data_IF_292932488103
#
_entry.id   IF_292932488103
#
_cell.length_a   1.000
_cell.length_b   1.000
_cell.length_c   1.000
_cell.angle_alpha   90.00
_cell.angle_beta   90.00
_cell.angle_gamma   90.00
#
_symmetry.space_group_name_H-M   'P 1'
#
loop_
_entity.id
_entity.type
_entity.pdbx_description
1 polymer ?
#
# COMPACT_ATOMS: atom_id res chain seq x y z
N UNK A 1 36.68 -9.45 -56.69
CA UNK A 1 36.06 -10.67 -55.68
C UNK A 1 35.10 -10.23 -54.59
N UNK A 2 34.22 -11.17 -54.69
CA UNK A 2 32.67 -11.29 -54.01
C UNK A 2 32.88 -11.51 -52.54
N UNK A 3 31.79 -11.80 -51.80
CA UNK A 3 31.81 -12.42 -50.33
C UNK A 3 32.29 -11.40 -48.86
N UNK A 4 31.64 -11.21 -48.21
CA UNK A 4 30.06 -11.37 -47.95
C UNK A 4 29.33 -10.41 -46.79
N UNK A 5 28.23 -10.17 -47.57
CA UNK A 5 27.09 -9.24 -46.35
C UNK A 5 26.88 -10.23 -45.45
N UNK A 6 27.56 -9.97 -44.24
CA UNK A 6 26.49 -10.64 -42.85
C UNK A 6 25.66 -9.58 -42.15
N UNK A 7 24.42 -9.71 -42.82
CA UNK A 7 23.36 -8.77 -42.35
C UNK A 7 22.74 -9.74 -41.04
N UNK A 8 23.77 -9.47 -39.75
CA UNK A 8 22.88 -10.08 -38.77
C UNK A 8 21.64 -9.75 -38.38
N UNK A 9 20.70 -10.23 -38.88
CA UNK A 9 19.49 -10.20 -38.33
C UNK A 9 19.17 -10.04 -36.87
N UNK A 10 18.90 -9.15 -36.82
CA UNK A 10 18.32 -8.60 -35.05
C UNK A 10 17.38 -8.91 -34.70
N UNK A 11 16.62 -10.41 -34.82
CA UNK A 11 15.28 -10.67 -33.97
C UNK A 11 15.29 -9.69 -33.24
N UNK A 12 14.77 -8.51 -32.67
CA UNK A 12 14.10 -8.39 -32.33
C UNK A 12 13.36 -8.30 -31.72
N UNK A 13 13.47 -9.84 -30.40
CA UNK A 13 12.15 -10.00 -29.47
C UNK A 13 11.80 -9.33 -28.00
N UNK A 14 10.79 -8.58 -28.76
CA UNK A 14 9.90 -7.76 -28.13
C UNK A 14 9.44 -8.74 -26.85
N UNK A 15 10.50 -8.84 -25.95
CA UNK A 15 9.84 -9.37 -24.71
C UNK A 15 8.68 -8.41 -24.64
N UNK A 16 7.96 -8.79 -24.64
CA UNK A 16 6.51 -7.98 -24.16
C UNK A 16 6.92 -8.27 -22.48
N UNK A 17 7.17 -6.98 -21.94
CA UNK A 17 6.95 -7.04 -20.94
C UNK A 17 5.27 -6.97 -20.49
N UNK A 18 5.37 -8.73 -19.55
CA UNK A 18 3.92 -8.50 -18.74
C UNK A 18 3.46 -7.32 -18.16
N UNK A 19 2.99 -6.12 -18.50
CA UNK A 19 2.32 -4.72 -17.80
C UNK A 19 1.48 -5.49 -17.86
N UNK A 20 0.63 -5.26 -15.96
CA UNK A 20 -0.44 -5.83 -16.10
C UNK A 20 -1.66 -5.42 -16.67
N UNK A 21 -2.62 -6.25 -17.43
CA UNK A 21 -3.61 -5.28 -17.88
C UNK A 21 -4.96 -5.35 -17.09
N UNK A 22 -4.75 -4.09 -17.09
CA UNK A 22 -6.20 -3.72 -15.95
C UNK A 22 -7.47 -3.51 -16.88
N UNK A 23 -8.35 -3.37 -16.23
CA UNK A 23 -9.23 -3.07 -16.90
C UNK A 23 -9.45 -1.27 -17.23
N UNK A 24 -9.80 -0.84 -18.87
CA UNK A 24 -10.30 0.16 -18.91
C UNK A 24 -11.33 0.76 -18.58
N UNK A 25 -11.11 1.72 -17.26
CA UNK A 25 -12.33 2.73 -17.00
C UNK A 25 -12.73 3.50 -18.15
N UNK A 26 -14.35 3.38 -17.96
CA UNK A 26 -14.82 4.93 -18.56
C UNK A 26 -14.22 6.13 -17.93
N UNK A 27 -14.44 7.01 -19.20
CA UNK A 27 -13.35 8.29 -18.62
C UNK A 27 -14.23 8.71 -17.95
N UNK A 28 -15.53 9.32 -18.06
CA UNK A 28 -16.41 10.10 -16.81
C UNK A 28 -16.72 9.53 -15.44
N UNK A 29 -16.78 7.98 -15.40
CA UNK A 29 -16.30 7.56 -14.56
C UNK A 29 -14.64 7.56 -13.65
N UNK A 30 -13.88 7.66 -14.55
CA UNK A 30 -12.32 7.82 -14.02
C UNK A 30 -12.33 9.59 -13.53
N UNK A 31 -12.67 10.55 -14.26
CA UNK A 31 -13.03 11.90 -13.40
C UNK A 31 -13.72 11.96 -12.10
N UNK A 32 -14.70 11.58 -12.73
CA UNK A 32 -15.82 11.36 -10.95
C UNK A 32 -14.96 10.79 -9.68
N UNK A 33 -14.32 9.54 -9.92
CA UNK A 33 -13.15 9.00 -8.94
C UNK A 33 -12.29 9.60 -8.28
N UNK A 34 -11.56 10.71 -9.14
CA UNK A 34 -10.65 11.94 -9.13
C UNK A 34 -11.03 13.26 -8.54
N UNK A 35 -12.39 12.94 -8.20
CA UNK A 35 -13.09 14.39 -7.66
C UNK A 35 -12.51 14.34 -6.17
N UNK A 36 -12.09 15.10 -5.35
CA UNK A 36 -11.96 15.19 -3.92
C UNK A 36 -13.59 14.79 -3.08
N UNK A 37 -13.46 13.75 -2.31
CA UNK A 37 -14.64 13.45 -1.79
C UNK A 37 -14.76 14.51 -1.10
N UNK A 38 -16.60 14.64 -0.92
CA UNK A 38 -16.98 15.86 0.49
C UNK A 38 -17.19 14.89 1.05
N UNK A 39 -17.24 15.78 2.85
CA UNK A 39 -17.02 14.85 4.10
C UNK A 39 -16.07 14.54 4.43
N UNK A 40 -16.36 13.50 5.31
CA UNK A 40 -15.58 12.69 6.17
C UNK A 40 -15.19 11.58 5.33
N UNK A 41 -13.49 11.33 4.91
CA UNK A 41 -12.69 10.32 4.05
C UNK A 41 -12.86 9.19 5.20
N UNK A 42 -13.02 7.89 4.52
CA UNK A 42 -12.85 6.49 5.31
C UNK A 42 -11.51 6.35 4.84
N UNK A 43 -10.73 5.94 5.06
CA UNK A 43 -8.87 5.12 5.21
C UNK A 43 -8.39 4.64 6.24
N UNK A 44 -7.58 3.68 5.09
CA UNK A 44 -6.54 2.40 5.89
C UNK A 44 -5.36 3.39 5.26
N UNK A 45 -4.39 3.54 6.12
CA UNK A 45 -2.75 3.85 6.36
C UNK A 45 -2.22 2.72 6.49
N UNK A 46 -1.42 2.54 5.26
CA UNK A 46 -0.09 1.67 4.74
C UNK A 46 1.29 2.08 5.14
N UNK A 47 2.03 1.87 6.36
CA UNK A 47 3.13 2.78 6.41
C UNK A 47 4.09 2.34 7.09
N UNK A 48 5.47 2.14 6.71
CA UNK A 48 6.68 1.29 7.15
C UNK A 48 6.88 2.64 8.75
N UNK A 49 6.29 3.07 9.36
CA UNK A 49 6.39 3.90 10.22
C UNK A 49 7.43 4.25 11.47
N UNK A 50 8.18 2.86 11.33
CA UNK A 50 9.78 3.34 12.19
C UNK A 50 10.74 3.57 10.96
N UNK A 51 10.71 3.36 9.70
CA UNK A 51 11.76 3.65 8.36
C UNK A 51 12.21 5.25 8.38
N UNK A 52 11.21 5.71 8.37
CA UNK A 52 11.45 7.40 8.08
C UNK A 52 10.59 8.16 9.67
N UNK A 53 11.23 9.53 9.65
CA UNK A 53 10.13 10.16 10.82
C UNK A 53 9.21 11.04 10.27
N UNK A 54 8.97 11.06 9.10
CA UNK A 54 7.66 11.95 8.59
C UNK A 54 6.50 10.94 8.54
N UNK A 55 6.66 9.65 8.50
CA UNK A 55 5.18 8.65 8.47
C UNK A 55 4.79 8.56 10.04
N UNK A 56 5.77 8.97 11.48
CA UNK A 56 5.31 9.26 12.50
C UNK A 56 4.30 10.57 12.88
N UNK A 57 4.62 11.72 11.81
CA UNK A 57 4.06 12.57 11.58
C UNK A 57 2.62 12.55 10.73
N UNK A 58 2.73 11.84 9.85
CA UNK A 58 1.67 11.50 9.29
C UNK A 58 0.45 10.70 9.79
N UNK A 59 1.04 9.11 10.44
CA UNK A 59 -0.20 8.86 11.02
C UNK A 59 -0.68 9.52 12.24
N UNK A 60 0.25 10.61 13.35
CA UNK A 60 -0.64 11.16 14.50
C UNK A 60 -1.87 12.73 13.70
N UNK A 61 -1.39 12.98 12.08
CA UNK A 61 -1.86 13.80 12.16
C UNK A 61 -3.20 13.18 11.64
N UNK A 62 -3.33 11.98 10.86
CA UNK A 62 -4.18 11.18 10.43
C UNK A 62 -5.53 10.96 11.55
N UNK A 63 -4.49 10.47 12.61
CA UNK A 63 -5.58 10.46 13.73
C UNK A 63 -6.22 11.52 14.73
N UNK A 64 -5.50 12.29 14.56
CA UNK A 64 -5.73 13.53 15.10
C UNK A 64 -6.88 14.77 14.29
N UNK A 65 -6.91 14.72 12.97
CA UNK A 65 -7.77 15.22 11.91
C UNK A 65 -9.11 14.01 12.07
N UNK A 66 -10.15 13.74 13.18
CA UNK A 66 -11.11 13.24 13.29
C UNK A 66 -12.24 13.79 12.65
N UNK A 67 -12.52 14.97 12.26
CA UNK A 67 -12.98 15.81 11.91
C UNK A 67 -13.76 15.47 10.35
N UNK A 68 -12.16 15.33 10.04
CA UNK A 68 -12.27 15.15 8.17
C UNK A 68 -11.47 13.91 7.58
N UNK A 69 -10.96 13.26 8.81
CA UNK A 69 -10.48 11.53 8.56
C UNK A 69 -10.91 10.34 9.44
N UNK A 70 -11.73 9.34 9.22
CA UNK A 70 -11.72 8.37 9.82
C UNK A 70 -11.04 7.25 9.85
N UNK A 71 -9.65 6.71 10.26
CA UNK A 71 -8.99 6.07 9.93
C UNK A 71 -9.45 4.72 10.31
N UNK A 72 -9.77 3.77 9.41
CA UNK A 72 -10.44 2.23 9.65
C UNK A 72 -9.39 1.19 10.41
N UNK A 73 -8.66 1.52 10.01
CA UNK A 73 -7.34 0.59 10.23
C UNK A 73 -5.78 1.23 9.67
N UNK A 74 -4.24 0.55 10.52
CA UNK A 74 -3.28 0.41 10.00
C UNK A 74 -2.60 -0.52 9.80
N UNK A 75 -1.99 -0.59 8.99
CA UNK A 75 -0.80 -2.00 8.33
C UNK A 75 0.66 -1.44 8.67
N UNK A 76 1.36 -2.08 9.37
CA UNK A 76 2.99 -2.18 9.32
C UNK A 76 3.12 -2.48 8.31
N UNK A 77 4.09 -1.37 7.52
CA UNK A 77 4.59 -2.11 5.97
C UNK A 77 5.80 -2.48 6.37
N UNK A 78 6.37 -3.63 5.58
CA UNK A 78 7.93 -4.08 5.92
C UNK A 78 9.20 -3.17 5.10
N UNK A 79 9.61 -2.78 5.58
CA UNK A 79 11.25 -2.03 5.33
C UNK A 79 12.65 -2.96 5.25
N UNK A 80 13.24 -3.22 4.42
CA UNK A 80 14.47 -3.23 4.69
C UNK A 80 15.78 -1.97 4.46
N UNK A 81 16.64 -2.07 5.51
CA UNK A 81 17.79 -0.84 5.40
C UNK A 81 18.41 -1.62 6.28
N UNK A 82 19.56 0.06 6.89
CA UNK A 82 20.15 -0.21 7.98
C UNK A 82 19.56 -0.20 9.24
N UNK A 83 18.34 0.36 9.39
CA UNK A 83 17.25 0.05 10.86
C UNK A 83 16.68 -1.44 11.02
N UNK A 84 17.04 -2.23 9.65
CA UNK A 84 16.35 -4.16 10.17
C UNK A 84 17.06 -5.05 9.78
N UNK A 85 16.61 -5.88 10.28
CA UNK A 85 17.33 -7.26 10.13
C UNK A 85 16.79 -7.63 8.35
N UNK A 86 15.81 -7.41 8.38
CA UNK A 86 14.78 -8.03 7.28
C UNK A 86 13.68 -7.14 6.94
N UNK A 87 12.94 -7.41 5.91
CA UNK A 87 11.80 -6.91 5.56
C UNK A 87 10.57 -6.96 6.81
N UNK A 88 10.35 -8.62 7.15
CA UNK A 88 9.80 -8.99 8.45
C UNK A 88 10.18 -8.15 9.71
N UNK A 89 11.45 -7.64 9.95
CA UNK A 89 11.79 -7.32 10.65
C UNK A 89 11.32 -5.61 11.25
N UNK A 90 11.66 -5.42 9.81
CA UNK A 90 10.91 -3.84 9.40
C UNK A 90 9.23 -3.66 9.80
N UNK A 91 8.71 -4.84 9.29
CA UNK A 91 7.24 -4.76 9.67
C UNK A 91 7.15 -4.75 11.60
N UNK A 92 7.82 -6.04 12.21
CA UNK A 92 7.42 -5.78 13.46
C UNK A 92 7.93 -4.41 13.87
N UNK A 93 8.91 -3.51 13.65
CA UNK A 93 9.24 -2.50 14.08
C UNK A 93 8.22 -1.66 13.62
N UNK A 94 7.76 -1.39 12.36
CA UNK A 94 6.38 -0.59 12.29
C UNK A 94 5.44 -0.92 13.01
N UNK A 95 5.03 -1.94 13.26
CA UNK A 95 4.04 -2.26 14.05
C UNK A 95 4.22 -2.09 15.44
N UNK A 96 5.45 -1.75 16.19
CA UNK A 96 5.76 -1.80 17.34
C UNK A 96 5.32 -0.01 17.73
N UNK A 97 6.14 0.64 16.60
CA UNK A 97 6.18 2.13 16.46
C UNK A 97 4.63 2.65 16.71
N UNK A 98 3.85 2.13 15.77
CA UNK A 98 2.12 2.36 15.84
C UNK A 98 1.85 2.43 16.95
N UNK A 99 1.77 1.47 17.48
CA UNK A 99 1.44 0.76 19.18
C UNK A 99 2.05 1.76 20.01
N UNK A 100 3.28 2.31 19.80
CA UNK A 100 3.86 3.44 20.62
C UNK A 100 3.49 4.61 20.51
N UNK A 101 2.48 5.17 19.32
CA UNK A 101 2.30 6.35 18.92
C UNK A 101 0.28 6.58 19.50
N UNK A 102 -0.11 5.44 19.33
CA UNK A 102 -0.93 5.15 19.83
C UNK A 102 -1.54 5.81 21.41
N UNK A 103 -0.24 4.83 22.05
CA UNK A 103 0.11 4.68 23.60
C UNK A 103 0.12 6.50 23.60
N UNK A 104 1.12 6.97 23.24
CA UNK A 104 1.82 8.37 23.39
C UNK A 104 0.02 9.50 23.18
N UNK A 105 -0.68 9.15 22.13
CA UNK A 105 -2.17 9.54 22.06
C UNK A 105 -3.17 9.47 23.00
N UNK A 106 -2.86 8.32 23.65
CA UNK A 106 -4.24 8.09 24.46
C UNK A 106 -5.24 7.26 23.54
N UNK A 107 -4.48 6.63 22.45
CA UNK A 107 -5.91 6.15 22.07
C UNK A 107 -6.16 4.74 21.82
N UNK A 108 -7.10 4.10 22.26
CA UNK A 108 -7.34 2.91 22.43
C UNK A 108 -8.37 2.42 21.87
N UNK A 109 -8.33 1.78 20.60
CA UNK A 109 -9.18 1.21 19.90
C UNK A 109 -8.74 -0.76 19.63
N UNK A 110 -9.50 -1.13 19.76
CA UNK A 110 -9.63 -3.07 19.22
C UNK A 110 -9.49 -2.87 17.92
N UNK A 111 -8.53 -3.78 17.14
CA UNK A 111 -8.12 -3.89 16.31
C UNK A 111 -8.36 -3.13 15.12
N UNK A 112 -7.74 -2.26 15.53
CA UNK A 112 -6.78 -0.45 14.84
C UNK A 112 -5.65 -0.98 14.09
N UNK A 113 -4.93 -1.86 14.58
CA UNK A 113 -3.49 -2.04 13.81
C UNK A 113 -3.07 -3.74 13.92
N UNK A 114 -2.83 -3.69 12.23
CA UNK A 114 -2.62 -4.75 11.85
C UNK A 114 -1.06 -5.19 10.98
N UNK A 115 -0.36 -6.54 11.29
CA UNK A 115 0.70 -7.04 10.78
C UNK A 115 0.24 -7.05 9.70
N UNK A 116 1.38 -6.49 8.73
CA UNK A 116 1.75 -6.04 7.17
C UNK A 116 2.36 -7.85 6.58
N UNK A 117 2.95 -8.15 5.03
CA UNK A 117 3.48 -8.94 4.54
C UNK A 117 4.90 -9.26 5.13
N UNK A 118 5.61 -10.01 5.85
CA UNK A 118 6.81 -9.84 6.34
C UNK A 118 7.99 -10.49 5.30
N UNK A 119 7.97 -10.32 4.08
CA UNK A 119 8.56 -10.50 2.45
C UNK A 119 8.03 -9.00 1.60
N UNK A 120 8.78 -8.59 0.80
CA UNK A 120 8.61 -8.06 -0.37
C UNK A 120 7.81 -9.35 -1.13
N UNK A 121 6.35 -8.73 -2.56
CA UNK A 121 6.02 -9.34 -3.05
C UNK A 121 6.86 -9.64 -4.42
N UNK A 122 6.98 -11.38 -4.66
CA UNK A 122 7.89 -12.11 -5.57
C UNK A 122 7.09 -11.73 -6.82
N UNK A 123 5.46 -11.76 -6.91
CA UNK A 123 4.95 -11.93 -8.42
C UNK A 123 3.25 -12.35 -7.97
N UNK A 124 3.33 -11.77 -8.86
CA UNK A 124 1.24 -11.96 -8.69
C UNK A 124 0.46 -12.81 -8.57
N UNK A 125 1.05 -13.79 -8.93
CA UNK A 125 0.84 -15.46 -8.67
C UNK A 125 1.02 -15.73 -7.73
N UNK A 126 1.84 -15.22 -6.53
CA UNK A 126 2.41 -15.78 -5.34
C UNK A 126 1.99 -14.76 -4.36
N UNK A 127 0.87 -14.55 -4.19
CA UNK A 127 0.59 -13.48 -3.05
C UNK A 127 1.24 -13.75 -1.67
N UNK A 128 1.69 -12.61 -0.71
CA UNK A 128 2.23 -12.85 0.61
C UNK A 128 0.76 -12.64 1.39
N UNK A 129 0.11 -13.61 2.03
CA UNK A 129 -0.81 -13.83 3.01
C UNK A 129 -0.25 -13.15 4.29
N UNK A 130 -1.17 -12.01 4.93
CA UNK A 130 -1.05 -11.04 5.96
C UNK A 130 -2.32 -10.29 6.83
N UNK A 131 -2.03 -10.06 8.17
CA UNK A 131 -3.43 -9.72 8.84
C UNK A 131 -3.95 -8.80 7.67
N UNK A 132 -3.04 -7.85 7.52
CA UNK A 132 -3.75 -6.63 6.53
C UNK A 132 -4.39 -6.59 5.17
N UNK A 133 -3.52 -7.65 4.44
CA UNK A 133 -3.58 -7.62 3.54
C UNK A 133 -5.76 -8.60 3.54
N UNK A 134 -5.93 -9.26 4.65
CA UNK A 134 -6.95 -10.01 5.18
C UNK A 134 -8.11 -8.90 5.03
N UNK A 135 -7.89 -8.22 6.30
CA UNK A 135 -8.60 -6.81 6.95
C UNK A 135 -9.12 -6.13 5.50
N UNK A 136 -7.81 -5.65 5.00
CA UNK A 136 -8.34 -5.20 3.70
C UNK A 136 -9.78 -5.34 2.82
N UNK A 137 -9.21 -6.97 2.29
CA UNK A 137 -10.25 -7.80 1.39
C UNK A 137 -11.55 -7.74 2.10
N UNK A 138 -11.35 -7.82 3.36
CA UNK A 138 -12.84 -7.97 3.97
C UNK A 138 -13.98 -6.45 3.92
N UNK A 139 -12.88 -5.46 4.26
CA UNK A 139 -13.21 -3.51 3.99
C UNK A 139 -13.71 -3.51 3.36
N UNK A 140 -12.99 -3.88 1.92
CA UNK A 140 -13.30 -3.53 0.18
C UNK A 140 -14.52 -4.42 -0.15
N UNK A 141 -14.52 -5.76 0.13
CA UNK A 141 -15.67 -6.46 -0.13
C UNK A 141 -17.36 -5.78 0.57
N UNK A 142 -16.98 -4.74 1.59
CA UNK A 142 -18.08 -4.12 2.34
C UNK A 142 -18.46 -2.72 1.81
N UNK A 143 -17.47 -1.83 0.85
CA UNK A 143 -17.41 -0.76 0.25
C UNK A 143 -18.15 -0.68 -0.98
N UNK A 144 -18.79 0.77 -1.21
CA UNK A 144 -19.21 0.53 -2.13
C UNK A 144 -18.75 1.64 -3.18
N UNK A 145 -19.12 2.38 -4.75
CA UNK A 145 -18.06 3.12 -5.33
C UNK A 145 -18.57 4.64 -4.92
N UNK A 146 -20.18 5.38 -4.19
CA UNK A 146 -20.35 6.64 -3.80
C UNK A 146 -19.76 6.40 -2.19
N UNK A 147 -19.22 4.83 -1.35
CA UNK A 147 -19.03 4.96 0.02
C UNK A 147 -17.48 4.32 -0.52
N UNK A 148 -16.29 5.22 -1.61
CA UNK A 148 -15.09 4.37 -1.03
C UNK A 148 -14.09 4.56 -0.45
N UNK A 149 -13.26 3.23 0.26
CA UNK A 149 -12.18 2.80 1.03
C UNK A 149 -11.09 3.66 0.64
N UNK A 150 -10.47 4.71 0.92
CA UNK A 150 -8.80 5.04 0.23
C UNK A 150 -7.99 4.58 1.14
N UNK A 151 -6.64 3.45 0.47
CA UNK A 151 -5.56 3.33 1.02
C UNK A 151 -4.77 4.31 0.70
N UNK A 152 -4.22 4.50 1.57
CA UNK A 152 -2.84 5.61 1.48
C UNK A 152 -1.79 4.62 2.37
N UNK A 153 -0.81 4.74 1.22
CA UNK A 153 0.64 4.09 1.37
C UNK A 153 1.64 5.05 1.05
#
# INVERSE_FOLDING_TARGET
MKKYLLTIGFLLVYVTAFCQQFPKIDEAVRIKQLMPKEGKVRMILDTDTYNEVDDQFALSYALLSEEKVKVEAIYAAPFYNSLSESPGDGMEKSYEEIQRLLKLLHIVQDRLVFRGSTNYLKNVSEPIRSEAALDLIQKAKKSTPEDPLYVVA
#
